data_IF_868470053228
#
_entry.id   IF_868470053228
#
_cell.length_a   1.000
_cell.length_b   1.000
_cell.length_c   1.000
_cell.angle_alpha   90.00
_cell.angle_beta   90.00
_cell.angle_gamma   90.00
#
_symmetry.space_group_name_H-M   'P 1'
#
loop_
_entity.id
_entity.type
_entity.pdbx_description
1 polymer ?
#
# COMPACT_ATOMS: atom_id res chain seq x y z
N UNK A 1 -26.54 9.69 -5.01
CA UNK A 1 -25.28 10.33 -5.82
C UNK A 1 -24.31 9.37 -6.67
N UNK A 2 -24.08 9.65 -7.85
CA UNK A 2 -23.98 8.70 -8.81
C UNK A 2 -22.26 8.81 -8.74
N UNK A 3 -21.34 8.10 -8.38
CA UNK A 3 -20.03 8.06 -7.68
C UNK A 3 -19.08 8.26 -9.24
N UNK A 4 -19.45 9.29 -10.36
CA UNK A 4 -18.28 9.25 -11.35
C UNK A 4 -17.29 8.27 -11.70
N UNK A 5 -17.99 7.42 -11.65
CA UNK A 5 -16.69 6.11 -12.05
C UNK A 5 -15.40 6.31 -11.07
N UNK A 6 -15.06 6.98 -9.82
CA UNK A 6 -14.34 6.73 -8.67
C UNK A 6 -14.45 6.20 -8.20
N UNK A 7 -13.04 5.06 -7.84
CA UNK A 7 -13.34 4.17 -6.97
C UNK A 7 -11.81 3.95 -5.46
N UNK A 8 -11.67 3.77 -4.97
CA UNK A 8 -10.68 3.47 -4.20
C UNK A 8 -9.91 2.35 -4.21
N UNK A 9 -8.82 1.47 -4.49
CA UNK A 9 -8.33 0.51 -4.57
C UNK A 9 -6.96 0.71 -3.26
N UNK A 10 -7.54 -0.45 -2.42
CA UNK A 10 -6.83 -0.20 -1.32
C UNK A 10 -5.54 -1.38 -0.89
N UNK A 11 -4.43 -1.50 -1.19
CA UNK A 11 -3.64 -2.92 -1.57
C UNK A 11 -2.71 -3.01 0.21
N UNK A 12 -3.08 -4.30 0.57
CA UNK A 12 -2.19 -4.51 1.81
C UNK A 12 -0.49 -4.80 2.08
N UNK A 13 0.12 -4.38 3.15
CA UNK A 13 0.99 -4.98 3.73
C UNK A 13 1.42 -6.08 3.93
N UNK A 14 2.42 -7.12 3.97
CA UNK A 14 3.05 -7.58 4.61
C UNK A 14 2.66 -7.65 5.89
N UNK A 15 2.32 -8.93 6.71
CA UNK A 15 2.02 -10.24 6.82
C UNK A 15 0.83 -10.00 6.43
N UNK A 16 0.26 -9.12 6.47
CA UNK A 16 -1.30 -8.41 6.81
C UNK A 16 -2.33 -9.01 5.48
N UNK A 17 -3.25 -8.85 5.35
CA UNK A 17 -4.74 -8.87 4.27
C UNK A 17 -5.71 -7.83 3.94
N UNK A 18 -6.25 -7.61 3.56
CA UNK A 18 -6.96 -6.85 2.92
C UNK A 18 -7.77 -6.64 3.98
N UNK A 19 -8.15 -6.77 5.46
CA UNK A 19 -8.76 -6.17 6.53
C UNK A 19 -7.68 -4.90 7.34
N UNK A 20 -6.59 -4.78 6.95
CA UNK A 20 -5.88 -3.63 7.43
C UNK A 20 -6.14 -2.57 6.61
N UNK A 21 -7.46 -2.80 5.98
CA UNK A 21 -8.26 -1.30 5.58
C UNK A 21 -9.57 -1.19 6.20
N UNK A 22 -9.85 -1.60 7.33
CA UNK A 22 -11.03 -1.97 7.85
C UNK A 22 -11.80 -0.42 8.03
N UNK A 23 -10.49 0.35 8.56
CA UNK A 23 -10.65 1.81 9.34
C UNK A 23 -11.23 3.03 8.17
N UNK A 24 -10.55 2.60 6.52
CA UNK A 24 -10.61 3.08 5.37
C UNK A 24 -11.91 2.69 4.34
N UNK A 25 -12.48 1.76 4.87
CA UNK A 25 -13.85 0.94 3.94
C UNK A 25 -15.06 2.07 3.96
N UNK A 26 -15.17 2.93 4.89
CA UNK A 26 -15.99 3.74 4.62
C UNK A 26 -15.88 4.81 3.86
N UNK A 27 -14.93 5.53 3.49
CA UNK A 27 -14.48 6.52 3.01
C UNK A 27 -15.23 7.01 1.50
N UNK A 28 -15.16 6.12 0.78
CA UNK A 28 -15.70 5.53 -0.52
C UNK A 28 -17.11 4.51 -0.95
N UNK A 29 -18.45 4.45 -0.35
CA UNK A 29 -18.83 3.74 0.54
C UNK A 29 -19.70 2.94 -0.98
N UNK A 30 -19.69 1.60 -0.90
CA UNK A 30 -20.07 0.85 -2.28
C UNK A 30 -18.90 0.93 -3.23
N UNK A 31 -17.91 1.67 -3.63
CA UNK A 31 -16.85 1.62 -4.49
C UNK A 31 -15.32 1.58 -4.12
N UNK A 32 -14.96 0.74 -2.47
CA UNK A 32 -13.93 0.78 -1.83
C UNK A 32 -13.33 -0.44 -2.11
N UNK A 33 -12.07 -0.87 -2.45
CA UNK A 33 -11.66 -2.53 -2.72
C UNK A 33 -10.97 -2.47 -1.81
N UNK A 34 -10.67 -3.67 -0.86
CA UNK A 34 -9.49 -4.24 -0.49
C UNK A 34 -9.24 -5.86 -0.35
N UNK A 35 -8.68 -6.13 -1.26
CA UNK A 35 -8.42 -7.33 -2.00
C UNK A 35 -7.45 -7.89 -0.65
N UNK A 36 -7.06 -9.38 -0.66
CA UNK A 36 -6.29 -10.36 0.18
C UNK A 36 -5.36 -10.52 -1.07
N UNK A 37 -4.16 -9.54 -1.17
CA UNK A 37 -3.21 -9.63 -2.53
C UNK A 37 -2.76 -11.40 -2.91
N UNK A 38 -2.37 -12.20 -1.87
CA UNK A 38 -1.60 -13.19 -1.98
C UNK A 38 -2.95 -14.43 -2.68
N UNK A 39 -4.45 -14.13 -2.98
CA UNK A 39 -5.40 -15.15 -3.20
C UNK A 39 -5.33 -14.44 -5.46
N UNK A 40 -4.28 -13.51 -5.70
CA UNK A 40 -4.21 -12.85 -7.02
C UNK A 40 -3.10 -13.20 -7.95
N UNK A 41 -2.24 -13.93 -7.42
CA UNK A 41 -1.16 -14.96 -8.15
C UNK A 41 0.08 -14.53 -7.33
N UNK A 42 1.04 -15.04 -8.32
CA UNK A 42 2.34 -15.06 -7.68
C UNK A 42 3.53 -14.18 -8.12
N UNK A 43 3.27 -13.04 -8.78
CA UNK A 43 3.85 -11.80 -8.88
C UNK A 43 3.29 -10.86 -8.68
N UNK A 44 3.76 -9.27 -8.54
CA UNK A 44 3.58 -8.07 -8.22
C UNK A 44 2.68 -8.06 -9.48
N UNK A 45 3.11 -8.36 -10.48
CA UNK A 45 2.36 -7.93 -12.03
C UNK A 45 0.91 -8.34 -12.08
N UNK A 46 0.82 -9.85 -11.63
CA UNK A 46 -0.83 -11.03 -11.65
C UNK A 46 -1.54 -10.11 -10.98
N UNK A 47 -0.58 -9.77 -9.08
CA UNK A 47 -1.48 -8.83 -8.39
C UNK A 47 -2.27 -7.50 -9.20
N UNK A 48 -1.38 -6.64 -9.19
CA UNK A 48 -2.17 -5.23 -10.04
C UNK A 48 -3.10 -5.87 -10.86
N UNK A 49 -2.65 -7.10 -11.99
CA UNK A 49 -3.47 -7.33 -12.86
C UNK A 49 -5.41 -7.74 -12.35
N UNK A 50 -4.78 -8.55 -11.52
CA UNK A 50 -5.95 -8.81 -10.94
C UNK A 50 -7.23 -8.08 -9.69
N UNK A 51 -5.90 -7.39 -9.26
CA UNK A 51 -6.72 -5.79 -8.67
C UNK A 51 -7.94 -5.58 -9.46
N UNK A 52 -7.08 -4.80 -10.92
CA UNK A 52 -7.86 -4.40 -11.87
C UNK A 52 -9.45 -4.94 -12.38
N UNK A 53 -9.22 -5.83 -12.30
CA UNK A 53 -10.48 -6.63 -12.34
C UNK A 53 -11.54 -6.31 -11.33
N UNK A 54 -11.61 -6.31 -10.41
CA UNK A 54 -12.19 -5.62 -9.23
C UNK A 54 -13.12 -4.20 -9.09
N UNK A 55 -12.18 -3.67 -10.17
CA UNK A 55 -12.19 -2.26 -9.94
C UNK A 55 -12.96 -2.35 -11.36
N UNK A 56 -14.05 -1.30 -11.39
CA UNK A 56 -15.15 -1.17 -12.70
C UNK A 56 -15.09 0.19 -13.33
N UNK A 57 -14.39 1.55 -12.15
CA UNK A 57 -14.76 2.93 -12.61
C UNK A 57 -13.82 2.76 -13.32
N UNK A 58 -13.62 4.11 -13.82
CA UNK A 58 -12.86 4.91 -15.26
C UNK A 58 -11.50 5.46 -14.67
N UNK A 59 -11.52 6.02 -12.87
CA UNK A 59 -10.88 7.07 -12.36
C UNK A 59 -10.93 6.24 -10.82
N UNK A 60 -9.40 6.05 -10.63
CA UNK A 60 -9.10 5.09 -9.24
C UNK A 60 -8.19 6.16 -8.71
N UNK A 61 -8.25 5.74 -7.42
CA UNK A 61 -7.44 6.16 -6.56
C UNK A 61 -6.87 4.89 -5.85
N UNK A 62 -5.40 4.60 -6.00
CA UNK A 62 -4.64 3.10 -5.76
C UNK A 62 -4.36 3.72 -4.40
N UNK A 63 -4.14 3.34 -3.22
CA UNK A 63 -3.64 3.40 -2.03
C UNK A 63 -2.94 1.87 -1.99
N UNK A 64 -1.51 2.37 -2.08
CA UNK A 64 -0.62 0.58 -1.95
C UNK A 64 0.53 1.16 -0.11
N UNK A 65 0.37 -0.04 0.96
CA UNK A 65 1.23 -0.03 1.63
C UNK A 65 2.32 -1.13 1.68
N UNK A 66 3.80 -0.86 1.21
CA UNK A 66 4.84 -1.64 1.89
C UNK A 66 4.32 -2.54 0.67
N UNK A 67 4.86 -3.54 0.38
CA UNK A 67 4.64 -4.39 -0.85
C UNK A 67 2.93 -4.07 -1.55
N UNK A 68 1.76 -3.61 -0.92
CA UNK A 68 0.47 -3.05 -1.84
C UNK A 68 0.52 -1.94 -2.43
N UNK A 69 1.85 -1.03 -2.24
CA UNK A 69 2.51 0.30 -3.02
C UNK A 69 3.43 -0.23 -4.28
N UNK A 70 4.27 -1.40 -4.08
CA UNK A 70 4.58 -2.20 -5.09
C UNK A 70 3.74 -2.43 -6.23
N UNK A 71 2.88 -2.94 -5.67
CA UNK A 71 1.29 -3.31 -5.87
C UNK A 71 0.46 -2.47 -7.18
N UNK A 72 0.51 -0.94 -6.30
CA UNK A 72 -0.18 0.23 -6.51
C UNK A 72 0.63 0.47 -7.64
N UNK A 73 2.32 0.33 -7.80
CA UNK A 73 2.73 1.40 -8.91
C UNK A 73 2.78 0.36 -10.09
N UNK A 74 2.92 -0.94 -9.82
CA UNK A 74 2.58 -2.04 -11.27
C UNK A 74 0.94 -1.65 -11.48
N UNK A 75 -0.13 -1.35 -10.83
CA UNK A 75 -1.44 -0.92 -11.27
C UNK A 75 -1.25 0.30 -12.35
N UNK A 76 -0.59 1.76 -11.63
CA UNK A 76 -0.35 2.62 -12.38
C UNK A 76 0.35 2.24 -13.80
N UNK A 77 1.45 1.66 -14.05
CA UNK A 77 1.84 1.25 -14.86
C UNK A 77 1.22 0.18 -16.44
N UNK A 78 0.26 -0.67 -15.38
CA UNK A 78 -0.94 -0.93 -16.02
C UNK A 78 -2.13 -0.53 -16.69
N UNK A 79 -2.51 0.51 -15.96
CA UNK A 79 -3.56 1.67 -16.45
C UNK A 79 -3.15 3.14 -16.06
N UNK A 80 -2.56 3.69 -16.50
CA UNK A 80 -2.03 5.07 -16.25
C UNK A 80 -2.88 5.92 -16.50
N UNK A 81 -3.83 5.40 -17.27
CA UNK A 81 -4.96 6.68 -17.96
C UNK A 81 -6.28 7.10 -16.88
N UNK A 82 -6.06 5.55 -16.18
CA UNK A 82 -7.45 5.28 -15.06
C UNK A 82 -7.09 5.21 -13.41
N UNK A 83 -5.89 5.99 -13.70
CA UNK A 83 -4.87 6.39 -12.29
C UNK A 83 -5.92 8.29 -12.13
N UNK A 84 -6.16 7.85 -10.74
CA UNK A 84 -6.80 9.67 -10.64
C UNK A 84 -5.95 10.34 -9.66
N UNK A 85 -5.16 9.32 -8.80
CA UNK A 85 -4.23 9.66 -7.80
C UNK A 85 -3.38 8.35 -7.56
N UNK A 86 -2.70 8.82 -7.19
CA UNK A 86 -2.07 7.66 -6.64
C UNK A 86 -1.06 8.11 -4.95
N UNK A 87 -1.30 6.25 -3.83
CA UNK A 87 -0.75 7.09 -2.45
C UNK A 87 -0.05 5.93 -2.41
N UNK A 88 1.44 6.06 -2.05
CA UNK A 88 2.69 5.20 -1.72
C UNK A 88 2.69 5.58 -0.36
N UNK A 89 2.54 4.46 0.42
CA UNK A 89 2.96 4.41 1.76
C UNK A 89 3.82 3.27 2.39
N UNK A 90 4.86 3.67 3.03
CA UNK A 90 5.94 2.86 3.24
C UNK A 90 6.44 1.96 2.01
N UNK A 91 6.80 2.87 1.11
CA UNK A 91 7.07 2.05 -0.07
C UNK A 91 8.17 2.32 -1.04
N UNK A 92 9.11 1.47 -1.75
CA UNK A 92 10.25 1.91 -2.27
C UNK A 92 10.05 1.22 -3.83
N UNK A 93 9.73 2.54 -4.97
CA UNK A 93 9.52 2.42 -6.04
C UNK A 93 10.82 1.74 -7.02
N UNK A 94 11.89 2.32 -6.61
CA UNK A 94 13.43 1.75 -6.86
C UNK A 94 13.17 0.27 -5.83
N UNK A 95 13.52 -0.89 -6.53
CA UNK A 95 14.25 -1.77 -6.32
C UNK A 95 15.43 -2.42 -6.13
N UNK A 96 16.12 -2.66 -5.12
CA UNK A 96 17.12 -3.53 -5.02
C UNK A 96 17.45 -4.85 -4.36
N UNK A 97 17.51 -5.75 -5.19
CA UNK A 97 17.65 -7.03 -4.75
C UNK A 97 18.42 -7.45 -3.46
N UNK A 98 17.64 -7.93 -2.50
CA UNK A 98 18.55 -8.77 -1.32
C UNK A 98 18.46 -10.26 -0.79
N UNK A 99 18.96 -11.05 -1.59
CA UNK A 99 19.05 -11.87 -1.49
C UNK A 99 19.04 -13.09 -0.41
N UNK A 100 20.24 -12.52 0.32
CA UNK A 100 20.69 -12.87 1.99
C UNK A 100 19.27 -12.65 2.46
N UNK A 101 18.52 -11.38 2.60
CA UNK A 101 17.61 -10.86 3.72
C UNK A 101 16.40 -11.94 2.78
N UNK A 102 16.07 -12.23 1.73
CA UNK A 102 15.19 -13.05 1.19
C UNK A 102 15.11 -14.75 1.84
N UNK A 103 15.93 -15.03 1.62
CA UNK A 103 16.63 -16.68 2.08
C UNK A 103 16.27 -16.35 3.51
N UNK A 104 16.88 -15.67 4.31
CA UNK A 104 16.62 -15.57 5.60
C UNK A 104 15.20 -15.22 6.02
N UNK A 105 14.58 -14.50 5.34
CA UNK A 105 12.85 -14.87 5.83
C UNK A 105 12.53 -15.94 5.55
N UNK A 106 12.70 -16.98 4.44
CA UNK A 106 12.02 -17.80 4.11
C UNK A 106 12.31 -18.95 5.07
N UNK A 107 13.85 -19.03 5.24
CA UNK A 107 14.42 -20.08 5.98
C UNK A 107 13.73 -19.89 7.44
N UNK A 108 13.71 -18.60 8.10
CA UNK A 108 12.92 -18.75 9.75
C UNK A 108 11.23 -19.06 9.18
N UNK A 109 10.99 -18.50 8.41
CA UNK A 109 8.90 -18.76 8.25
C UNK A 109 9.00 -20.55 8.09
N UNK A 110 9.88 -21.14 7.43
CA UNK A 110 9.96 -22.78 7.20
C UNK A 110 10.11 -23.52 8.10
N UNK A 111 10.81 -22.85 9.42
CA UNK A 111 12.21 -23.92 10.11
C UNK A 111 11.62 -22.86 11.21
N UNK A 112 10.85 -21.67 11.83
CA UNK A 112 10.54 -21.60 13.13
C UNK A 112 9.24 -20.99 12.91
N UNK A 113 8.12 -20.90 11.53
CA UNK A 113 6.96 -20.40 11.86
C UNK A 113 6.71 -18.86 11.17
N UNK A 114 5.42 -18.78 11.24
CA UNK A 114 5.15 -17.15 11.19
C UNK A 114 5.04 -16.31 12.26
N UNK A 115 4.75 -17.12 13.29
CA UNK A 115 5.29 -16.55 14.69
C UNK A 115 6.55 -15.47 14.80
N UNK A 116 7.72 -16.29 14.92
CA UNK A 116 9.05 -16.18 14.90
C UNK A 116 9.18 -14.89 13.81
N UNK A 117 8.69 -15.44 12.64
CA UNK A 117 9.08 -14.31 11.36
C UNK A 117 8.34 -12.79 11.81
N UNK A 118 7.29 -12.72 12.60
CA UNK A 118 6.29 -11.63 12.70
C UNK A 118 7.34 -10.72 13.93
N UNK A 119 8.01 -11.79 14.87
CA UNK A 119 8.50 -10.87 15.76
C UNK A 119 9.74 -10.70 15.32
N UNK A 120 10.13 -11.46 14.30
CA UNK A 120 12.19 -10.96 13.84
C UNK A 120 11.58 -9.68 12.28
N UNK A 121 10.82 -9.41 11.99
CA UNK A 121 10.35 -8.53 10.63
C UNK A 121 10.02 -7.87 10.46
N UNK A 122 8.51 -7.98 11.13
CA UNK A 122 7.08 -7.17 11.00
C UNK A 122 6.63 -6.53 12.45
N UNK A 123 7.17 -6.98 13.50
CA UNK A 123 6.97 -6.35 14.60
C UNK A 123 7.74 -5.18 14.91
N UNK A 124 8.91 -4.98 14.67
CA UNK A 124 9.63 -3.77 15.21
C UNK A 124 9.52 -2.49 13.76
N UNK A 125 9.03 -3.03 12.83
CA UNK A 125 8.37 -2.36 12.40
C UNK A 125 7.41 -0.65 12.48
N UNK A 126 6.72 -1.54 13.30
CA UNK A 126 5.71 -0.33 14.19
C UNK A 126 6.62 0.53 15.05
N UNK A 127 5.90 1.40 15.36
CA UNK A 127 6.35 2.61 15.96
C UNK A 127 6.56 2.63 17.19
N UNK A 128 7.53 2.94 18.60
CA UNK A 128 7.42 2.47 19.52
C UNK A 128 6.19 3.41 20.07
N UNK A 129 5.74 4.28 20.05
CA UNK A 129 4.24 4.73 20.58
C UNK A 129 3.44 4.09 20.13
N UNK A 130 3.49 2.81 18.87
CA UNK A 130 2.05 2.38 18.76
C UNK A 130 1.70 1.49 20.00
N UNK A 131 0.66 1.68 20.26
CA UNK A 131 -0.04 0.98 21.27
C UNK A 131 -0.19 -0.79 21.55
N UNK A 132 0.43 -1.46 22.25
CA UNK A 132 0.59 -2.75 22.58
C UNK A 132 -1.11 -3.15 21.63
N UNK A 133 -2.11 -2.56 22.12
CA UNK A 133 -3.51 -3.22 21.23
C UNK A 133 -3.45 -3.43 19.83
N UNK A 134 -2.97 -2.27 19.08
CA UNK A 134 -2.56 -2.32 17.80
C UNK A 134 -2.12 -3.71 17.29
N UNK A 135 -0.52 -3.59 18.00
CA UNK A 135 0.62 -4.64 17.42
C UNK A 135 -0.32 -5.91 17.51
N UNK A 136 -0.95 -6.25 18.38
CA UNK A 136 -1.81 -7.19 18.98
C UNK A 136 -2.92 -7.80 17.48
N UNK A 137 -3.51 -6.92 17.44
CA UNK A 137 -4.78 -7.09 16.60
C UNK A 137 -3.43 -7.13 15.28
N UNK A 138 -2.68 -6.68 15.01
CA UNK A 138 -2.03 -6.65 13.50
C UNK A 138 -1.23 -8.14 13.38
N UNK A 139 -0.69 -8.56 14.61
CA UNK A 139 -0.20 -9.70 15.33
C UNK A 139 -1.35 -11.29 14.86
N UNK A 140 -2.21 -11.04 15.59
CA UNK A 140 -3.37 -12.23 15.17
C UNK A 140 -3.91 -12.03 13.70
N UNK A 141 -3.89 -10.86 13.20
CA UNK A 141 -4.26 -10.96 11.78
C UNK A 141 -3.52 -11.67 10.82
N UNK A 142 -1.96 -11.55 10.92
CA UNK A 142 -0.80 -12.02 10.15
C UNK A 142 -0.75 -13.53 10.89
N UNK A 143 -1.22 -14.10 11.84
CA UNK A 143 -1.47 -15.66 12.25
C UNK A 143 -2.81 -16.14 11.76
N UNK A 144 -3.65 -15.41 11.70
CA UNK A 144 -4.65 -16.11 10.37
C UNK A 144 -3.99 -16.38 9.07
N UNK A 145 -3.02 -15.94 8.60
CA UNK A 145 -2.82 -16.36 7.28
C UNK A 145 -2.49 -17.81 6.85
N UNK A 146 -2.09 -18.06 5.97
CA UNK A 146 -1.42 -19.52 6.06
C UNK A 146 -0.59 -19.11 5.15
N UNK A 147 0.69 -19.91 5.53
CA UNK A 147 2.21 -19.83 6.11
C UNK A 147 2.32 -19.72 4.30
N UNK A 148 2.10 -20.86 3.67
CA UNK A 148 1.96 -20.57 1.73
C UNK A 148 1.89 -19.37 1.52
N UNK A 149 0.68 -18.75 1.85
CA UNK A 149 0.67 -17.36 1.35
C UNK A 149 1.54 -16.50 1.53
N UNK A 150 2.23 -16.23 3.11
CA UNK A 150 2.89 -15.41 3.49
C UNK A 150 4.46 -15.29 2.71
N UNK A 151 4.86 -16.72 2.23
CA UNK A 151 5.93 -17.06 1.82
C UNK A 151 5.95 -16.71 0.08
N UNK A 152 4.75 -16.65 -0.42
CA UNK A 152 4.66 -16.36 -1.46
C UNK A 152 4.84 -14.91 -1.65
N UNK A 153 4.50 -14.34 -0.63
CA UNK A 153 4.00 -12.80 -0.73
C UNK A 153 5.08 -12.38 -0.29
N UNK A 154 6.14 -12.56 0.30
CA UNK A 154 7.67 -12.10 0.55
C UNK A 154 8.33 -12.99 -0.58
N UNK A 155 8.10 -13.49 -1.30
CA UNK A 155 9.02 -14.25 -2.61
C UNK A 155 8.72 -13.01 -3.47
N UNK A 156 7.22 -12.55 -3.44
CA UNK A 156 7.04 -11.46 -4.61
C UNK A 156 7.47 -10.41 -4.18
N UNK A 157 7.49 -9.85 -3.14
CA UNK A 157 8.22 -8.78 -2.22
C UNK A 157 9.76 -8.23 -2.43
N UNK A 158 10.47 -9.67 -2.45
CA UNK A 158 11.79 -9.65 -3.22
C UNK A 158 12.12 -10.14 -4.54
N UNK A 159 11.31 -10.39 -5.53
CA UNK A 159 11.68 -10.57 -7.03
C UNK A 159 10.34 -9.66 -7.54
N UNK A 160 10.20 -8.37 -7.18
CA UNK A 160 9.53 -7.12 -7.71
C UNK A 160 10.40 -6.65 -8.33
N UNK A 161 9.58 -5.99 -10.14
CA UNK A 161 10.85 -5.18 -10.51
C UNK A 161 10.84 -3.98 -9.95
N UNK A 162 11.95 -2.92 -10.12
CA UNK A 162 12.01 -1.37 -10.00
C UNK A 162 11.00 -0.76 -10.56
N UNK A 163 10.13 0.01 -10.09
CA UNK A 163 8.94 0.75 -10.96
C UNK A 163 9.46 2.49 -10.92
N UNK A 164 10.32 3.13 -11.14
CA UNK A 164 10.56 4.36 -10.66
C UNK A 164 10.57 5.21 -11.79
N UNK A 165 9.96 4.75 -12.52
CA UNK A 165 9.38 5.54 -13.98
C UNK A 165 8.20 5.58 -13.87
N UNK A 166 7.25 5.03 -13.20
CA UNK A 166 6.56 5.68 -12.75
C UNK A 166 6.01 7.09 -12.18
N UNK A 167 7.07 6.94 -11.20
CA UNK A 167 7.02 8.49 -10.45
C UNK A 167 7.39 9.67 -11.21
N UNK A 168 8.24 9.28 -12.32
CA UNK A 168 8.67 9.87 -13.19
C UNK A 168 7.69 10.30 -14.29
N UNK A 169 7.04 9.39 -14.76
CA UNK A 169 6.13 9.66 -15.79
C UNK A 169 4.36 9.87 -15.37
N UNK A 170 4.09 9.08 -14.42
CA UNK A 170 2.62 9.49 -13.99
C UNK A 170 2.15 10.90 -13.89
N UNK A 171 1.43 11.91 -14.71
CA UNK A 171 0.82 13.02 -14.99
C UNK A 171 -0.39 13.19 -13.87
N UNK A 172 -0.31 12.55 -12.23
CA UNK A 172 -1.27 12.42 -11.71
C UNK A 172 -0.95 12.71 -10.50
N UNK A 173 -1.37 13.31 -9.48
CA UNK A 173 -1.10 13.31 -8.10
C UNK A 173 -0.06 12.38 -7.32
N UNK A 174 0.58 11.92 -6.78
CA UNK A 174 1.28 10.73 -6.27
C UNK A 174 1.70 11.46 -4.99
N UNK A 175 0.93 10.66 -3.70
CA UNK A 175 1.29 11.05 -2.29
C UNK A 175 2.01 9.71 -1.87
N UNK A 176 3.46 10.33 -1.38
CA UNK A 176 4.27 9.18 -0.37
C UNK A 176 3.86 9.86 0.74
N UNK A 177 3.50 8.93 1.27
CA UNK A 177 3.48 8.89 2.85
C UNK A 177 3.85 7.88 3.90
N UNK A 178 4.76 8.56 4.71
CA UNK A 178 5.49 7.74 5.72
C UNK A 178 5.64 7.82 7.43
N UNK A 179 5.61 6.88 7.96
CA UNK A 179 5.98 7.42 9.61
C UNK A 179 6.81 7.96 9.73
N UNK A 180 7.14 8.84 10.75
CA UNK A 180 8.02 9.17 11.40
C UNK A 180 9.45 8.20 11.57
N UNK A 181 8.79 6.83 12.58
CA UNK A 181 9.69 6.35 12.92
C UNK A 181 9.61 5.33 11.95
N UNK A 182 9.31 5.05 10.66
CA UNK A 182 9.31 4.08 9.39
C UNK A 182 10.77 4.08 8.82
N UNK A 183 11.16 2.75 9.24
CA UNK A 183 12.58 2.38 9.09
C UNK A 183 12.82 1.52 7.44
N UNK A 184 11.60 1.67 6.52
CA UNK A 184 11.79 0.65 5.61
C UNK A 184 10.85 1.24 4.79
N UNK A 185 11.03 2.25 4.07
CA UNK A 185 11.98 3.07 3.82
C UNK A 185 12.18 4.35 4.50
N UNK A 186 11.81 4.44 5.24
CA UNK A 186 12.32 5.64 6.40
C UNK A 186 11.63 6.95 5.87
N UNK A 187 11.51 8.12 6.15
CA UNK A 187 11.32 9.63 6.32
C UNK A 187 12.22 10.08 4.82
N UNK A 188 13.81 9.93 5.15
CA UNK A 188 15.00 10.18 3.64
C UNK A 188 14.25 9.43 1.99
N UNK A 189 14.13 8.27 2.36
CA UNK A 189 13.69 7.66 0.69
C UNK A 189 12.22 8.17 0.73
N UNK A 190 11.49 8.39 1.64
CA UNK A 190 10.53 9.18 0.90
C UNK A 190 9.81 10.32 0.14
N UNK A 191 11.32 11.24 0.91
CA UNK A 191 11.26 12.68 0.63
C UNK A 191 12.14 12.97 -0.80
N UNK A 192 13.07 11.76 -1.19
CA UNK A 192 13.93 11.37 -2.33
C UNK A 192 12.65 11.26 -3.39
N UNK A 193 11.68 10.53 -3.03
CA UNK A 193 11.19 9.50 -4.00
C UNK A 193 9.81 10.97 -4.49
N UNK A 194 9.56 11.45 -3.53
CA UNK A 194 8.43 12.29 -3.44
C UNK A 194 8.95 13.73 -4.42
N UNK A 195 10.71 13.81 -4.32
CA UNK A 195 11.00 15.09 -5.48
C UNK A 195 11.41 14.60 -6.25
N UNK A 196 11.50 13.17 -6.68
CA UNK A 196 11.46 12.65 -7.79
C UNK A 196 10.28 12.59 -8.67
N UNK A 197 8.81 12.61 -8.09
CA UNK A 197 7.49 12.46 -8.67
C UNK A 197 7.58 13.50 -9.30
N UNK A 198 7.10 13.40 -10.86
CA UNK A 198 6.56 14.77 -11.47
C UNK A 198 5.11 15.33 -10.58
N UNK A 199 4.52 14.96 -10.00
CA UNK A 199 3.15 15.82 -9.02
C UNK A 199 3.32 14.78 -7.85
N UNK A 200 4.58 15.00 -7.20
CA UNK A 200 4.85 14.13 -5.63
C UNK A 200 4.38 15.54 -4.25
N UNK A 201 4.11 14.58 -3.01
CA UNK A 201 3.49 15.08 -2.53
C UNK A 201 3.77 14.10 -1.48
N UNK A 202 4.94 15.02 0.13
CA UNK A 202 5.40 13.95 0.93
C UNK A 202 4.08 14.05 1.96
N UNK A 203 4.06 13.47 2.71
CA UNK A 203 3.11 13.55 4.22
C UNK A 203 3.95 12.27 5.19
N UNK A 204 4.51 13.31 5.95
CA UNK A 204 5.20 12.49 7.36
C UNK A 204 4.49 12.34 8.44
N UNK A 205 3.96 11.13 8.89
CA UNK A 205 3.28 10.97 10.63
C UNK A 205 3.91 11.01 11.20
N UNK A 206 3.80 11.71 12.01
CA UNK A 206 4.41 11.99 13.33
C UNK A 206 4.00 10.62 14.14
N UNK A 207 4.66 10.09 15.43
CA UNK A 207 4.67 8.95 16.47
C UNK A 207 3.80 8.08 15.27
N UNK A 208 4.66 7.07 14.51
CA UNK A 208 3.65 6.03 13.48
C UNK A 208 5.15 5.81 13.27
N UNK A 209 5.28 4.54 12.97
CA UNK A 209 6.40 3.55 11.93
C UNK A 209 5.75 3.39 10.67
N UNK A 210 5.94 2.06 10.23
CA UNK A 210 6.00 1.82 8.99
C UNK A 210 3.71 1.37 8.52
N UNK A 211 3.10 1.38 9.27
CA UNK A 211 1.95 0.74 9.22
C UNK A 211 0.94 2.10 9.35
N UNK A 212 0.81 2.84 9.01
CA UNK A 212 0.44 4.12 8.97
C UNK A 212 -1.53 3.78 8.64
N UNK A 213 -1.73 2.59 7.87
CA UNK A 213 -3.23 2.71 8.01
C UNK A 213 -3.91 1.91 9.87
N UNK A 214 -2.88 1.26 10.77
CA UNK A 214 -2.95 0.78 11.80
C UNK A 214 -2.98 1.64 12.83
N UNK A 215 -1.63 2.28 12.50
CA UNK A 215 -0.87 3.09 13.62
C UNK A 215 -1.63 4.29 13.57
N UNK A 216 -1.74 5.17 12.91
CA UNK A 216 -2.27 6.50 12.43
C UNK A 216 -3.60 6.41 11.20
N UNK A 217 -4.74 5.70 11.66
CA UNK A 217 -5.73 5.60 10.67
C UNK A 217 -6.43 7.25 10.81
N UNK A 218 -6.84 7.83 11.11
CA UNK A 218 -7.29 8.88 11.74
C UNK A 218 -6.86 9.86 10.51
N UNK A 219 -5.50 9.88 10.46
CA UNK A 219 -4.56 11.11 10.04
C UNK A 219 -4.83 10.94 8.01
N UNK A 220 -4.79 9.27 8.44
CA UNK A 220 -4.44 8.70 7.06
C UNK A 220 -6.12 8.83 6.08
N UNK A 221 -7.12 8.76 7.27
CA UNK A 221 -8.73 8.86 6.36
C UNK A 221 -8.84 10.59 6.41
N UNK A 222 -7.90 11.19 6.86
CA UNK A 222 -8.08 12.57 6.37
C UNK A 222 -7.58 13.09 5.14
N UNK A 223 -6.59 12.58 4.73
CA UNK A 223 -5.94 12.69 4.03
C UNK A 223 -6.61 11.95 2.45
N UNK A 224 -6.83 11.16 2.51
CA UNK A 224 -7.98 9.97 1.80
C UNK A 224 -8.94 11.02 1.34
N UNK A 225 -9.98 11.36 2.41
CA UNK A 225 -11.16 12.44 2.20
C UNK A 225 -10.92 13.80 1.48
N UNK A 226 -9.69 14.54 2.11
CA UNK A 226 -9.35 15.44 1.05
C UNK A 226 -9.15 14.78 -0.54
N UNK A 227 -8.38 14.60 -0.97
CA UNK A 227 -8.35 13.93 -2.06
C UNK A 227 -9.34 12.74 -2.47
N UNK A 228 -10.15 12.16 -1.96
CA UNK A 228 -11.47 12.00 -2.65
C UNK A 228 -12.14 13.22 -3.25
N UNK A 229 -12.26 14.28 -2.01
CA UNK A 229 -13.13 15.60 -2.16
C UNK A 229 -12.69 16.17 -3.74
N UNK A 230 -11.32 16.56 -3.52
CA UNK A 230 -10.93 16.99 -4.89
C UNK A 230 -11.52 16.86 -6.81
N UNK A 231 -11.32 15.11 -6.12
CA UNK A 231 -11.51 14.40 -7.35
C UNK A 231 -12.65 13.83 -7.60
N UNK A 232 -13.07 14.41 -7.07
CA UNK A 232 -14.97 14.86 -7.01
C UNK A 232 -15.12 15.99 -7.63
N UNK A 233 -14.46 17.05 -7.11
CA UNK A 233 -14.18 18.22 -7.70
C UNK A 233 -14.40 18.11 -9.21
N UNK A 234 -13.38 17.62 -9.51
CA UNK A 234 -12.19 18.06 -10.55
C UNK A 234 -13.08 17.13 -11.57
N UNK A 235 -14.30 16.47 -11.58
CA UNK A 235 -15.00 15.52 -12.41
C UNK A 235 -15.49 16.05 -13.80
N UNK A 236 -15.45 15.89 -14.93
CA UNK A 236 -15.26 16.89 -16.02
C UNK A 236 -17.57 16.87 -16.56
N UNK A 237 -18.21 15.96 -15.74
CA UNK A 237 -19.75 16.05 -16.07
C UNK A 237 -20.49 17.12 -15.08
N UNK A 238 -19.56 17.78 -14.46
CA UNK A 238 -20.47 18.82 -13.41
C UNK A 238 -20.43 20.60 -14.75
N UNK A 239 -19.60 20.11 -15.54
CA UNK A 239 -19.25 21.24 -16.12
C UNK A 239 -20.40 21.14 -17.86
N UNK A 240 -21.25 20.16 -17.81
CA UNK A 240 -22.27 20.10 -19.46
C UNK A 240 -23.41 20.53 -18.55
N UNK A 241 -23.65 21.27 -17.39
CA UNK A 241 -25.10 21.83 -16.71
C UNK A 241 -25.35 23.13 -17.02
#
# INVERSE_FOLDING_TARGET
MSNDGLELLLLHALPLDGSMWERQMHLLPGSTHAPTLYSLGDSVGAWAAEALKLVRGNRLIVVGCSVGGSCALEVAALAPDRIAALVLIGTKARHRPDPALHVSVLELLRDEGLEAAWDAYWAPLFSGSTSRQVIAAAKATSLRQRPQDVTRGVTVFHTRPSREQVLLSLPRPIFIVTGEDDRAPGPETSSMQAALARHGHLKVVRNCGHYVPLEQPEYLNTVLQELISEQQRSSPERDRR
#
